data_IF_650792617891
#
_entry.id   IF_650792617891
#
_cell.length_a   1.000
_cell.length_b   1.000
_cell.length_c   1.000
_cell.angle_alpha   90.00
_cell.angle_beta   90.00
_cell.angle_gamma   90.00
#
_symmetry.space_group_name_H-M   'P 1'
#
loop_
_entity.id
_entity.type
_entity.pdbx_description
1 polymer ?
#
# COMPACT_ATOMS: atom_id res chain seq x y z
N UNK A 1 20.37 -5.99 33.68
CA UNK A 1 19.97 -5.75 32.59
C UNK A 1 19.94 -5.89 31.61
N UNK A 2 18.64 -6.67 30.99
CA UNK A 2 18.49 -7.45 29.92
C UNK A 2 19.28 -6.99 28.66
N UNK A 3 20.49 -7.29 28.13
CA UNK A 3 20.90 -6.77 27.51
C UNK A 3 19.97 -7.64 25.94
N UNK A 4 19.32 -6.81 25.25
CA UNK A 4 18.31 -7.08 24.18
C UNK A 4 19.54 -7.43 22.97
N UNK A 5 19.52 -8.41 22.86
CA UNK A 5 20.05 -8.60 21.12
C UNK A 5 19.60 -7.49 20.62
N UNK A 6 19.68 -6.61 19.83
CA UNK A 6 19.00 -6.04 18.95
C UNK A 6 18.80 -6.93 17.90
N UNK A 7 17.60 -6.92 17.04
CA UNK A 7 16.93 -7.96 16.27
C UNK A 7 16.90 -7.27 15.17
N UNK A 8 18.07 -8.23 13.93
CA UNK A 8 18.27 -7.38 12.80
C UNK A 8 17.74 -8.22 11.97
N UNK A 9 16.83 -8.35 10.81
CA UNK A 9 15.72 -8.89 9.87
C UNK A 9 16.36 -8.44 8.75
N UNK A 10 17.35 -9.60 7.78
CA UNK A 10 17.57 -9.33 6.33
C UNK A 10 16.69 -10.04 5.35
N UNK A 11 15.90 -9.66 4.53
CA UNK A 11 14.98 -9.77 3.90
C UNK A 11 15.23 -9.30 2.77
N UNK A 12 16.32 -8.85 2.45
CA UNK A 12 16.81 -7.97 1.12
C UNK A 12 17.00 -9.01 -0.40
N UNK A 13 17.37 -9.10 -1.20
CA UNK A 13 17.42 -9.48 -2.49
C UNK A 13 16.21 -11.33 -2.53
N UNK A 14 15.22 -10.99 -2.12
CA UNK A 14 13.87 -12.37 -2.13
C UNK A 14 13.07 -11.40 -3.43
N UNK A 15 12.64 -12.28 -3.40
CA UNK A 15 11.05 -12.16 -4.86
C UNK A 15 9.87 -11.65 -3.91
N UNK A 16 9.84 -11.32 -2.54
CA UNK A 16 8.65 -10.30 -1.75
C UNK A 16 7.97 -9.41 -2.68
N UNK A 17 6.83 -9.89 -2.62
CA UNK A 17 6.01 -8.82 -3.96
C UNK A 17 5.06 -8.23 -2.80
N UNK A 18 4.63 -8.51 -1.74
CA UNK A 18 3.59 -7.86 -0.66
C UNK A 18 3.90 -8.73 0.70
N UNK A 19 3.55 -7.65 1.74
CA UNK A 19 3.82 -7.68 3.10
C UNK A 19 2.68 -7.11 3.75
N UNK A 20 2.23 -7.48 4.77
CA UNK A 20 1.21 -7.31 6.09
C UNK A 20 1.87 -6.90 6.97
N UNK A 21 0.70 -5.65 7.15
CA UNK A 21 1.08 -4.98 8.38
C UNK A 21 1.45 -5.54 9.86
N UNK A 22 0.61 -6.99 9.82
CA UNK A 22 0.69 -7.66 11.05
C UNK A 22 1.87 -8.66 11.28
N UNK A 23 3.06 -9.02 9.87
CA UNK A 23 3.91 -9.93 9.60
C UNK A 23 5.07 -9.57 10.87
N UNK A 24 5.33 -7.77 11.38
CA UNK A 24 6.31 -7.77 11.89
C UNK A 24 6.40 -7.66 13.50
N UNK A 25 4.83 -7.60 13.74
CA UNK A 25 4.12 -7.01 14.85
C UNK A 25 4.55 -8.28 16.32
N UNK A 26 5.06 -9.44 16.28
CA UNK A 26 5.30 -9.86 17.05
C UNK A 26 6.97 -9.44 17.30
N UNK A 27 7.61 -8.66 16.55
CA UNK A 27 9.34 -8.66 16.41
C UNK A 27 9.82 -7.31 17.61
N UNK A 28 8.95 -7.64 18.67
CA UNK A 28 9.31 -6.15 19.00
C UNK A 28 10.39 -5.99 19.80
N UNK A 29 11.53 -6.34 19.47
CA UNK A 29 12.93 -6.09 19.48
C UNK A 29 13.43 -5.84 18.08
N UNK A 30 12.55 -5.89 16.81
CA UNK A 30 13.01 -5.17 15.42
C UNK A 30 13.63 -3.79 15.96
N UNK A 31 15.43 -4.10 15.43
CA UNK A 31 15.42 -2.81 15.13
C UNK A 31 15.70 -2.28 13.88
N UNK A 32 16.50 -3.30 12.82
CA UNK A 32 16.74 -3.12 11.41
C UNK A 32 16.14 -4.22 10.76
N UNK A 33 15.49 -3.51 9.97
CA UNK A 33 14.69 -4.47 8.61
C UNK A 33 15.47 -4.52 7.20
N UNK A 34 16.54 -4.89 6.37
CA UNK A 34 16.21 -4.63 4.88
C UNK A 34 15.88 -5.22 3.80
N UNK A 35 15.16 -4.66 3.20
CA UNK A 35 14.14 -4.77 2.13
C UNK A 35 14.80 -5.06 0.63
N UNK A 36 15.79 -4.13 0.47
CA UNK A 36 16.15 -3.92 -1.40
C UNK A 36 16.14 -5.16 -1.67
N UNK A 37 16.13 -4.86 -3.38
CA UNK A 37 16.06 -5.86 -4.23
C UNK A 37 15.11 -6.74 -3.93
N UNK A 38 13.97 -6.33 -3.50
CA UNK A 38 12.19 -7.20 -3.90
C UNK A 38 11.67 -6.69 -4.64
N UNK A 39 10.67 -7.44 -5.03
CA UNK A 39 9.98 -7.31 -6.21
C UNK A 39 7.98 -6.70 -5.43
N UNK A 40 8.11 -5.84 -4.71
CA UNK A 40 7.16 -5.31 -3.24
C UNK A 40 6.28 -3.97 -5.01
N UNK A 41 4.65 -4.80 -5.21
CA UNK A 41 4.03 -4.45 -5.64
C UNK A 41 3.32 -3.43 -4.79
N UNK A 42 3.74 -1.78 -5.33
CA UNK A 42 3.10 -0.91 -4.58
C UNK A 42 1.38 -0.73 -4.89
N UNK A 43 0.45 -1.38 -4.50
CA UNK A 43 -0.87 -1.46 -4.99
C UNK A 43 -1.57 -1.17 -3.53
N UNK A 44 -2.80 -0.84 -3.24
CA UNK A 44 -3.61 -1.09 -1.97
C UNK A 44 -3.22 -1.88 -1.08
N UNK A 45 -3.34 -3.24 -1.28
CA UNK A 45 -3.04 -4.77 -0.84
C UNK A 45 -1.83 -4.63 0.19
N UNK A 46 -0.45 -3.32 -0.27
CA UNK A 46 0.31 -2.99 0.76
C UNK A 46 0.28 -2.10 1.67
N UNK A 47 -0.63 -1.32 2.12
CA UNK A 47 -1.13 -0.08 2.64
C UNK A 47 -1.16 -0.72 3.76
N UNK A 48 -1.55 -1.90 4.58
CA UNK A 48 -1.41 -2.33 5.94
C UNK A 48 0.57 -2.18 6.17
N UNK A 49 0.92 -2.85 5.54
CA UNK A 49 2.54 -2.78 5.91
C UNK A 49 2.89 -1.09 5.70
N UNK A 50 2.35 -0.29 4.80
CA UNK A 50 2.92 1.32 5.31
C UNK A 50 2.58 2.05 6.29
N UNK A 51 1.11 0.81 6.76
CA UNK A 51 0.69 1.72 8.39
C UNK A 51 1.83 1.38 9.08
N UNK A 52 1.82 0.22 9.24
CA UNK A 52 3.43 -0.31 10.09
C UNK A 52 4.42 0.37 9.94
N UNK A 53 5.13 1.00 9.03
CA UNK A 53 6.10 2.13 8.54
C UNK A 53 6.07 2.93 9.48
N UNK A 54 4.73 3.55 9.24
CA UNK A 54 4.63 4.43 10.03
C UNK A 54 4.64 4.75 11.38
N UNK A 55 4.35 3.45 12.05
CA UNK A 55 4.47 3.34 13.60
C UNK A 55 5.71 2.74 13.74
N UNK A 56 6.62 1.83 12.99
CA UNK A 56 7.66 0.87 13.92
C UNK A 56 8.30 2.28 14.23
N UNK A 57 9.51 1.83 15.11
CA UNK A 57 10.86 2.73 15.70
C UNK A 57 11.78 1.76 14.37
N UNK A 58 11.77 0.70 14.37
CA UNK A 58 12.51 0.12 13.10
C UNK A 58 12.93 0.76 12.14
N UNK A 59 14.43 0.43 11.61
CA UNK A 59 14.79 1.22 10.62
C UNK A 59 15.11 0.83 9.78
N UNK A 60 14.24 0.58 9.16
CA UNK A 60 13.55 0.28 7.69
C UNK A 60 14.37 0.89 6.23
N UNK A 61 15.06 -0.29 6.17
CA UNK A 61 15.84 0.45 4.13
C UNK A 61 15.73 -0.74 2.93
N UNK A 62 15.85 0.01 2.25
CA UNK A 62 15.58 -0.24 0.76
C UNK A 62 14.07 -0.84 0.74
N UNK A 63 12.47 -0.08 1.32
CA UNK A 63 11.37 -0.66 0.83
C UNK A 63 11.04 0.11 -0.75
N UNK A 64 11.19 -0.25 -1.73
CA UNK A 64 10.65 -0.12 -2.63
C UNK A 64 9.73 -0.20 -3.72
N UNK A 65 8.85 0.80 -4.02
CA UNK A 65 7.50 -0.25 -5.12
C UNK A 65 9.17 -1.22 -5.96
N UNK A 66 8.43 -2.38 -7.04
CA UNK A 66 9.26 -3.30 -7.87
C UNK A 66 8.95 -1.81 -9.18
N UNK A 67 9.75 -2.55 -9.53
CA UNK A 67 9.83 -0.93 -11.39
C UNK A 67 10.09 0.10 -10.80
N UNK A 68 10.27 0.74 -9.99
CA UNK A 68 10.92 2.19 -9.61
C UNK A 68 11.62 2.64 -8.32
N UNK A 69 11.92 3.39 -8.03
CA UNK A 69 13.16 4.06 -7.29
C UNK A 69 11.73 4.80 -6.26
N UNK A 70 10.93 4.72 -6.38
CA UNK A 70 9.75 5.12 -5.05
C UNK A 70 9.85 3.90 -3.81
N UNK A 71 10.01 5.31 -3.42
CA UNK A 71 9.60 4.39 -1.94
C UNK A 71 8.45 4.09 -1.41
N UNK A 72 8.02 2.65 -0.71
CA UNK A 72 6.75 2.52 -0.47
C UNK A 72 5.76 3.27 0.12
N UNK A 73 6.25 4.03 1.06
CA UNK A 73 5.60 5.16 1.24
C UNK A 73 5.17 6.45 0.85
N UNK A 74 5.69 6.52 -0.35
CA UNK A 74 5.91 7.79 -1.42
C UNK A 74 4.47 7.40 -2.56
N UNK A 75 4.07 5.89 -2.56
CA UNK A 75 3.04 5.61 -3.20
C UNK A 75 1.34 6.30 -2.17
N UNK A 76 0.69 7.23 -3.74
CA UNK A 76 -0.57 7.49 -2.91
C UNK A 76 -1.57 6.81 -2.63
N UNK A 77 -1.75 6.18 -0.94
CA UNK A 77 -2.38 4.98 -0.68
C UNK A 77 -3.61 5.80 -0.07
N UNK A 78 -3.39 6.84 -0.53
CA UNK A 78 -5.03 7.62 0.60
C UNK A 78 -6.41 7.81 -0.17
N UNK A 79 -6.36 7.25 -2.01
CA UNK A 79 -7.48 6.26 -2.54
C UNK A 79 -7.69 5.21 -2.39
N UNK A 80 -6.97 4.49 -1.74
CA UNK A 80 -7.26 2.69 -1.28
C UNK A 80 -8.54 2.88 -0.54
N UNK A 81 -9.03 3.75 0.09
CA UNK A 81 -10.07 3.73 0.62
C UNK A 81 -11.27 4.65 0.25
N UNK A 82 -11.38 4.57 -0.94
CA UNK A 82 -13.29 5.01 -1.97
C UNK A 82 -13.99 4.32 -1.65
N UNK A 83 -13.92 3.63 -0.55
CA UNK A 83 -14.78 2.35 -0.20
C UNK A 83 -16.08 2.98 0.63
N UNK A 84 -16.81 3.42 -0.36
CA UNK A 84 -18.23 4.01 0.01
C UNK A 84 -19.16 2.94 -0.92
N UNK A 85 -18.22 1.95 -1.42
CA UNK A 85 -19.19 0.78 -2.26
C UNK A 85 -19.60 -0.02 -1.25
N UNK A 86 -20.49 0.23 -0.82
CA UNK A 86 -21.06 -1.29 0.06
C UNK A 86 -20.83 -2.63 -0.66
N UNK A 87 -20.55 -3.32 -0.11
CA UNK A 87 -19.56 -5.10 -0.36
C UNK A 87 -20.84 -5.75 -1.30
N UNK A 88 -21.51 -5.21 -1.31
CA UNK A 88 -23.18 -6.12 -1.23
C UNK A 88 -23.75 -6.22 -3.15
N UNK A 89 -23.18 -4.90 -3.71
CA UNK A 89 -24.14 -3.86 -4.86
C UNK A 89 -22.97 -4.55 -5.96
N UNK A 90 -21.71 -5.24 -6.26
CA UNK A 90 -20.80 -5.34 -6.88
C UNK A 90 -21.77 -6.72 -7.88
N UNK A 91 -22.51 -6.74 -8.48
CA UNK A 91 -23.17 -7.45 -9.57
C UNK A 91 -22.01 -7.09 -10.61
N UNK A 92 -21.46 -6.89 -11.26
CA UNK A 92 -20.39 -6.54 -12.22
C UNK A 92 -19.07 -5.72 -12.05
N UNK A 93 -18.08 -6.16 -11.33
CA UNK A 93 -16.86 -5.62 -11.91
C UNK A 93 -16.41 -5.30 -13.22
N UNK A 94 -16.82 -4.07 -13.62
CA UNK A 94 -16.12 -3.64 -14.92
C UNK A 94 -14.84 -3.35 -15.18
N UNK A 95 -14.15 -4.04 -15.62
CA UNK A 95 -12.31 -3.62 -15.57
C UNK A 95 -12.08 -2.35 -16.72
N UNK A 96 -11.89 -1.63 -15.64
CA UNK A 96 -11.24 -0.22 -16.57
C UNK A 96 -9.49 -0.29 -16.46
N UNK A 97 -9.29 -1.33 -17.75
CA UNK A 97 -8.03 -1.83 -18.22
C UNK A 97 -8.00 -0.66 -19.20
N UNK A 98 -7.08 0.82 -19.15
CA UNK A 98 -6.53 1.62 -20.37
C UNK A 98 -7.70 2.60 -20.76
N UNK A 99 -7.85 3.90 -19.87
CA UNK A 99 -8.00 5.19 -20.35
C UNK A 99 -7.05 6.09 -19.88
N UNK A 100 -6.03 6.37 -20.85
CA UNK A 100 -5.86 7.75 -20.51
C UNK A 100 -6.44 8.79 -21.00
N UNK A 101 -6.84 9.68 -20.48
CA UNK A 101 -6.75 11.30 -20.58
C UNK A 101 -7.79 11.88 -21.03
N UNK A 102 -9.12 12.10 -20.35
CA UNK A 102 -9.92 13.35 -20.31
C UNK A 102 -10.74 13.78 -19.30
N UNK A 103 -10.24 15.39 -19.09
CA UNK A 103 -10.95 16.44 -19.53
C UNK A 103 -12.02 16.53 -18.23
N UNK A 104 -11.78 18.29 -17.80
CA UNK A 104 -12.92 18.86 -17.04
C UNK A 104 -14.06 19.32 -17.93
N UNK A 105 -14.62 18.52 -18.22
CA UNK A 105 -16.01 18.86 -18.88
C UNK A 105 -17.14 18.00 -18.59
N UNK A 106 -18.22 18.02 -17.37
CA UNK A 106 -19.67 17.86 -17.76
C UNK A 106 -20.00 17.58 -16.55
N UNK A 107 -20.07 19.39 -15.59
CA UNK A 107 -21.15 19.44 -14.81
C UNK A 107 -22.24 20.09 -15.52
N UNK A 108 -22.99 19.59 -16.37
CA UNK A 108 -24.77 19.85 -17.12
C UNK A 108 -25.84 19.51 -16.41
N UNK A 109 -26.74 20.33 -15.40
CA UNK A 109 -27.85 19.72 -15.13
C UNK A 109 -28.64 19.00 -16.17
N UNK A 110 -29.78 18.67 -15.44
CA UNK A 110 -31.17 18.44 -15.56
C UNK A 110 -31.97 18.18 -14.69
N UNK A 111 -32.35 19.22 -14.72
CA UNK A 111 -33.79 19.09 -13.23
C UNK A 111 -35.15 19.29 -14.05
N UNK A 112 -36.49 17.87 -14.08
CA UNK A 112 -37.40 17.68 -14.29
C UNK A 112 -38.20 16.60 -13.59
N UNK A 113 -39.23 16.71 -12.49
CA UNK A 113 -40.32 16.55 -12.49
C UNK A 113 -41.18 15.86 -13.35
N UNK A 114 -41.56 14.81 -12.65
CA UNK A 114 -43.38 14.37 -12.91
C UNK A 114 -43.11 13.17 -14.71
N UNK A 115 -44.15 12.08 -14.39
CA UNK A 115 -45.15 11.68 -14.57
C UNK A 115 -45.66 10.87 -13.53
#
# INVERSE_FOLDING_TARGET
MKSANPGKMHLHTNQLTKLGGNTFQPLTNLEVLTLYNNLLVCECSLHPFVEWLNQTKSNVIGATCNDTNIQVTDFPYSKCYDEGVNATEITEFVPVAGKDMFDHSELTNSKSSGV
#
